data_IF_537778697683
#
_entry.id   IF_537778697683
#
_cell.length_a   1.000
_cell.length_b   1.000
_cell.length_c   1.000
_cell.angle_alpha   90.00
_cell.angle_beta   90.00
_cell.angle_gamma   90.00
#
_symmetry.space_group_name_H-M   'P 1'
#
loop_
_entity.id
_entity.type
_entity.pdbx_description
1 polymer ?
#
# COMPACT_ATOMS: atom_id res chain seq x y z
N UNK A 1 9.80 27.31 32.01
CA UNK A 1 9.09 27.07 30.50
C UNK A 1 9.80 26.32 29.29
N UNK A 2 10.66 25.94 29.40
CA UNK A 2 11.47 25.58 27.82
C UNK A 2 11.24 24.18 27.69
N UNK A 3 10.62 23.43 28.80
CA UNK A 3 10.82 21.78 28.84
C UNK A 3 9.48 21.06 27.48
N UNK A 4 8.74 21.85 27.22
CA UNK A 4 7.04 21.61 26.76
C UNK A 4 7.74 21.24 24.62
N UNK A 5 8.73 22.06 24.38
CA UNK A 5 8.84 21.93 23.09
C UNK A 5 9.86 20.81 22.30
N UNK A 6 10.35 20.08 23.02
CA UNK A 6 11.51 18.60 22.93
C UNK A 6 10.52 17.87 22.81
N UNK A 7 9.13 17.79 23.46
CA UNK A 7 7.74 16.15 22.94
C UNK A 7 7.27 16.62 21.83
N UNK A 8 7.38 17.50 20.76
CA UNK A 8 6.92 17.90 19.74
C UNK A 8 7.96 17.67 18.76
N UNK A 9 9.15 17.68 18.55
CA UNK A 9 9.98 17.56 17.51
C UNK A 9 10.03 16.03 17.28
N UNK A 10 9.48 15.07 17.53
CA UNK A 10 8.85 13.51 16.75
C UNK A 10 7.87 13.86 15.50
N UNK A 11 7.04 14.78 16.01
CA UNK A 11 5.82 14.73 15.52
C UNK A 11 6.33 15.20 14.27
N UNK A 12 7.10 16.60 14.09
CA UNK A 12 7.45 17.08 12.70
C UNK A 12 8.24 15.97 11.73
N UNK A 13 8.40 14.95 12.60
CA UNK A 13 9.44 13.90 11.75
C UNK A 13 8.48 13.34 10.57
N UNK A 14 6.93 13.09 10.94
CA UNK A 14 6.31 12.23 10.86
C UNK A 14 4.74 12.91 10.00
N UNK A 15 5.50 14.47 10.17
CA UNK A 15 3.94 15.25 9.38
C UNK A 15 3.70 14.76 8.04
N UNK A 16 4.58 14.24 7.45
CA UNK A 16 4.30 13.64 5.60
C UNK A 16 3.51 12.35 5.64
N UNK A 17 3.61 11.59 6.87
CA UNK A 17 2.73 10.68 7.05
C UNK A 17 1.41 11.29 7.00
N UNK A 18 1.53 11.51 7.96
CA UNK A 18 -0.35 12.45 8.11
C UNK A 18 -0.64 13.30 6.91
N UNK A 19 0.04 14.14 6.68
CA UNK A 19 -0.24 14.78 5.06
C UNK A 19 -0.75 13.57 4.24
N UNK A 20 0.11 12.67 4.03
CA UNK A 20 -0.19 11.60 2.86
C UNK A 20 -1.69 10.95 3.33
N UNK A 21 -2.36 10.56 4.51
CA UNK A 21 -3.45 10.25 5.13
C UNK A 21 -4.55 11.46 5.16
N UNK A 22 -4.09 12.47 5.20
CA UNK A 22 -5.13 13.68 5.25
C UNK A 22 -5.16 13.86 3.30
N UNK A 23 -4.13 13.82 2.67
CA UNK A 23 -4.31 13.41 1.11
C UNK A 23 -5.18 12.35 0.65
N UNK A 24 -5.23 11.12 0.65
CA UNK A 24 -5.88 10.34 1.02
C UNK A 24 -7.43 10.51 1.61
N UNK A 25 -7.50 11.32 2.91
CA UNK A 25 -9.02 11.66 3.57
C UNK A 25 -9.78 12.39 2.50
N UNK A 26 -8.96 13.61 1.94
CA UNK A 26 -9.77 14.13 1.30
C UNK A 26 -9.98 13.45 -0.39
N UNK A 27 -9.09 12.73 -0.09
CA UNK A 27 -9.51 11.91 -1.62
C UNK A 27 -10.86 10.98 -1.20
N UNK A 28 -11.14 10.29 -0.67
CA UNK A 28 -12.28 9.89 -0.34
C UNK A 28 -13.70 10.75 0.05
N UNK A 29 -13.52 11.50 0.60
CA UNK A 29 -14.36 12.86 0.58
C UNK A 29 -14.72 13.92 -0.58
N UNK A 30 -14.09 13.50 -1.82
CA UNK A 30 -14.19 14.27 -2.47
C UNK A 30 -15.13 13.61 -3.47
N UNK A 31 -16.24 14.81 -3.87
CA UNK A 31 -17.42 14.32 -4.94
C UNK A 31 -16.96 14.11 -6.37
N UNK A 32 -17.96 12.96 -6.18
CA UNK A 32 -18.06 12.56 -8.22
C UNK A 32 -17.16 13.48 -8.69
N UNK A 33 -17.47 14.70 -9.68
CA UNK A 33 -16.93 15.21 -10.24
C UNK A 33 -15.38 15.69 -10.23
N UNK A 34 -15.08 15.74 -9.14
CA UNK A 34 -13.74 16.49 -8.83
C UNK A 34 -12.90 15.15 -8.60
N UNK A 35 -13.70 14.13 -8.37
CA UNK A 35 -12.69 12.76 -8.19
C UNK A 35 -12.82 12.20 -9.67
N UNK A 36 -13.70 12.11 -10.40
CA UNK A 36 -13.34 11.55 -11.93
C UNK A 36 -12.57 12.36 -12.43
N UNK A 37 -11.95 14.06 -12.21
CA UNK A 37 -10.67 14.36 -13.10
C UNK A 37 -9.64 14.39 -12.24
N UNK A 38 -9.66 14.49 -10.94
CA UNK A 38 -8.29 14.25 -9.79
C UNK A 38 -8.17 12.51 -10.15
N UNK A 39 -8.74 11.69 -10.90
CA UNK A 39 -8.29 10.33 -10.84
C UNK A 39 -6.72 9.90 -11.24
N UNK A 40 -6.73 10.13 -12.17
CA UNK A 40 -5.87 9.66 -13.32
C UNK A 40 -4.15 10.85 -12.33
N UNK A 41 -4.11 11.96 -12.02
CA UNK A 41 -3.22 12.15 -11.27
C UNK A 41 -2.92 12.07 -10.03
N UNK A 42 -3.66 11.50 -8.91
CA UNK A 42 -3.91 11.08 -7.68
C UNK A 42 -3.25 9.33 -8.12
N UNK A 43 -3.86 8.66 -9.31
CA UNK A 43 -3.44 7.88 -9.36
C UNK A 43 -1.97 7.45 -9.82
N UNK A 44 -1.34 8.18 -10.76
CA UNK A 44 0.18 8.40 -10.78
C UNK A 44 0.71 8.08 -9.82
N UNK A 45 0.48 9.45 -8.62
CA UNK A 45 1.33 9.90 -7.20
C UNK A 45 1.15 8.42 -7.01
N UNK A 46 -0.02 8.06 -6.59
CA UNK A 46 -0.04 6.76 -5.86
C UNK A 46 0.73 5.61 -6.16
N UNK A 47 0.81 5.77 -7.12
CA UNK A 47 1.32 4.55 -8.21
C UNK A 47 2.69 4.67 -8.28
N UNK A 48 3.79 6.08 -7.82
CA UNK A 48 5.37 6.20 -7.75
C UNK A 48 5.13 6.38 -6.29
N UNK A 49 4.91 6.59 -5.01
CA UNK A 49 4.52 6.47 -4.12
C UNK A 49 5.11 4.88 -3.91
N UNK A 50 4.34 4.04 -4.12
CA UNK A 50 3.93 2.97 -3.83
C UNK A 50 5.37 1.95 -4.82
N UNK A 51 5.47 2.09 -5.63
CA UNK A 51 6.86 1.71 -7.02
C UNK A 51 8.02 2.32 -5.99
N UNK A 52 8.24 3.72 -5.95
CA UNK A 52 9.65 3.76 -5.01
C UNK A 52 9.69 3.33 -3.94
N UNK A 53 8.65 2.88 -2.90
CA UNK A 53 9.06 2.30 -1.81
C UNK A 53 9.75 0.81 -1.78
N UNK A 54 9.45 0.20 -3.19
CA UNK A 54 9.89 -1.34 -3.68
C UNK A 54 10.83 -1.24 -4.30
N UNK A 55 11.37 -0.31 -5.19
CA UNK A 55 12.67 -0.01 -6.13
C UNK A 55 13.70 0.10 -5.08
N UNK A 56 14.32 0.52 -3.73
CA UNK A 56 15.24 -0.14 -2.88
C UNK A 56 15.12 -1.13 -2.89
N UNK A 57 14.55 -2.26 -2.51
CA UNK A 57 14.46 -3.37 -1.86
C UNK A 57 15.19 -4.06 -2.98
N UNK A 58 14.72 -3.61 -4.00
CA UNK A 58 14.56 -4.85 -5.59
C UNK A 58 16.47 -4.42 -6.01
N UNK A 59 16.75 -2.78 -5.72
CA UNK A 59 18.02 -2.59 -6.31
C UNK A 59 19.10 -3.36 -5.15
N UNK A 60 19.13 -3.42 -4.04
CA UNK A 60 19.83 -4.13 -3.40
C UNK A 60 20.19 -5.78 -3.25
N UNK A 61 18.04 -5.89 -3.48
CA UNK A 61 18.60 -7.70 -3.82
C UNK A 61 19.36 -8.03 -4.98
N UNK A 62 19.35 -7.20 -5.96
CA UNK A 62 19.92 -7.57 -7.29
C UNK A 62 21.76 -6.98 -7.45
N UNK A 63 21.99 -6.31 -6.28
CA UNK A 63 23.34 -6.44 -6.07
C UNK A 63 23.86 -6.98 -5.55
N UNK A 64 23.38 -7.79 -4.37
CA UNK A 64 23.66 -9.17 -3.61
C UNK A 64 23.84 -10.07 -5.05
N UNK A 65 22.74 -10.34 -5.25
CA UNK A 65 22.76 -11.12 -6.11
C UNK A 65 23.85 -11.43 -7.56
N UNK A 66 23.67 -10.61 -7.75
CA UNK A 66 24.47 -9.95 -8.95
C UNK A 66 26.67 -9.86 -8.73
N UNK A 67 26.67 -9.85 -7.54
CA UNK A 67 28.38 -9.65 -6.83
C UNK A 67 28.25 -11.23 -6.52
N UNK A 68 27.03 -12.08 -6.47
CA UNK A 68 27.08 -13.62 -6.03
C UNK A 68 27.39 -14.16 -6.72
N UNK A 69 26.22 -14.04 -7.87
CA UNK A 69 26.03 -15.14 -9.19
C UNK A 69 26.68 -15.03 -10.51
N UNK A 70 27.32 -13.91 -10.60
CA UNK A 70 27.97 -13.54 -11.86
C UNK A 70 29.37 -13.32 -12.04
N UNK A 71 29.98 -13.63 -12.79
CA UNK A 71 31.51 -13.20 -13.46
C UNK A 71 31.36 -11.64 -14.34
N UNK A 72 32.22 -11.21 -13.47
CA UNK A 72 32.19 -9.77 -14.83
C UNK A 72 32.01 -9.57 -15.80
N UNK A 73 32.67 -10.19 -16.06
CA UNK A 73 32.98 -10.55 -17.67
C UNK A 73 31.77 -10.89 -18.36
N UNK A 74 30.93 -11.46 -18.02
CA UNK A 74 29.74 -11.68 -18.53
C UNK A 74 28.78 -10.60 -19.86
N UNK A 75 28.70 -10.90 -21.14
CA UNK A 75 27.65 -9.60 -21.84
C UNK A 75 25.77 -10.15 -21.45
N UNK A 76 25.78 -10.92 -20.08
CA UNK A 76 24.60 -11.06 -19.91
C UNK A 76 24.47 -9.59 -18.61
N UNK A 77 25.37 -9.65 -17.90
CA UNK A 77 25.57 -8.28 -17.63
C UNK A 77 24.83 -7.10 -17.86
N UNK A 78 25.39 -7.26 -18.92
CA UNK A 78 24.79 -5.65 -19.73
C UNK A 78 23.27 -5.47 -19.58
N UNK A 79 22.18 -6.83 -20.56
CA UNK A 79 21.27 -7.28 -20.92
C UNK A 79 20.29 -7.51 -19.37
N UNK A 80 20.76 -7.90 -18.41
CA UNK A 80 20.54 -7.85 -17.22
C UNK A 80 20.41 -6.94 -15.91
N UNK A 81 21.67 -5.83 -16.83
CA UNK A 81 21.54 -4.21 -16.23
C UNK A 81 20.56 -3.53 -16.05
N UNK A 82 20.37 -4.03 -17.50
CA UNK A 82 18.38 -3.43 -18.32
C UNK A 82 17.43 -3.69 -17.04
N UNK A 83 17.27 -2.73 -16.03
CA UNK A 83 16.74 -2.66 -15.02
C UNK A 83 14.60 -2.46 -15.59
N UNK A 84 14.72 -2.14 -16.84
CA UNK A 84 13.61 -2.05 -17.48
C UNK A 84 12.38 -2.67 -17.20
N UNK A 85 12.77 -4.34 -17.64
CA UNK A 85 11.79 -5.34 -17.41
C UNK A 85 11.25 -5.27 -15.67
N UNK A 86 12.19 -5.21 -14.98
CA UNK A 86 11.55 -5.20 -13.58
C UNK A 86 11.00 -3.43 -12.88
N UNK A 87 11.88 -2.93 -13.47
CA UNK A 87 10.86 -1.43 -13.69
C UNK A 87 9.24 -1.73 -14.10
N UNK A 88 9.20 -2.18 -15.22
CA UNK A 88 7.29 -2.23 -15.82
C UNK A 88 6.45 -3.35 -15.12
N UNK A 89 7.29 -4.23 -14.22
CA UNK A 89 6.91 -5.29 -13.55
C UNK A 89 6.39 -4.51 -12.14
N UNK A 90 7.15 -3.90 -11.41
CA UNK A 90 7.10 -2.86 -10.63
C UNK A 90 5.88 -1.59 -10.37
N UNK A 91 5.93 -1.30 -11.92
CA UNK A 91 5.24 -0.25 -12.31
C UNK A 91 3.68 -0.53 -12.89
N UNK A 92 3.41 -1.46 -13.01
CA UNK A 92 2.21 -2.22 -13.27
C UNK A 92 1.66 -2.48 -11.90
N UNK A 93 2.89 -3.63 -10.71
CA UNK A 93 2.12 -4.23 -9.70
C UNK A 93 1.54 -2.87 -8.91
N UNK A 94 2.58 -1.68 -8.83
CA UNK A 94 1.99 -0.77 -8.13
C UNK A 94 0.90 0.00 -8.82
N UNK A 95 0.59 0.00 -10.20
CA UNK A 95 -0.47 0.52 -10.53
C UNK A 95 -1.97 0.01 -10.20
N UNK A 96 -1.43 -1.24 -9.95
CA UNK A 96 -2.92 -2.30 -9.86
C UNK A 96 -3.31 -1.87 -8.06
N UNK A 97 -2.22 -2.14 -7.66
CA UNK A 97 -2.14 -1.54 -5.60
C UNK A 97 -2.83 -0.28 -5.65
N UNK A 98 -2.28 0.91 -6.56
CA UNK A 98 -2.85 2.15 -6.07
C UNK A 98 -4.51 2.14 -7.04
N UNK A 99 -4.92 1.21 -7.71
CA UNK A 99 -6.22 1.30 -8.17
C UNK A 99 -6.98 0.89 -7.28
N UNK A 100 -6.87 -0.45 -6.23
CA UNK A 100 -7.07 -0.91 -5.59
C UNK A 100 -7.32 0.11 -4.32
N UNK A 101 -6.40 0.87 -3.98
CA UNK A 101 -6.35 1.77 -2.74
C UNK A 101 -7.66 2.77 -2.88
N UNK A 102 -7.02 3.16 -3.65
CA UNK A 102 -7.75 4.37 -4.30
C UNK A 102 -9.59 4.54 -4.29
N UNK A 103 -9.78 3.46 -5.10
CA UNK A 103 -11.31 3.01 -5.52
C UNK A 103 -11.69 1.88 -4.36
N UNK A 104 -10.86 1.40 -3.14
CA UNK A 104 -11.29 1.10 -1.97
C UNK A 104 -11.68 1.92 -0.61
N UNK A 105 -10.86 3.16 -1.08
CA UNK A 105 -10.98 4.19 -0.08
C UNK A 105 -12.14 5.04 -0.33
N UNK A 106 -12.50 5.14 -1.23
CA UNK A 106 -13.75 6.38 -1.52
C UNK A 106 -15.06 5.16 -1.21
N UNK A 107 -14.84 3.66 -1.05
CA UNK A 107 -16.18 2.54 -1.04
C UNK A 107 -16.10 2.77 0.69
N UNK A 108 -14.99 3.15 1.20
CA UNK A 108 -14.44 2.73 2.57
C UNK A 108 -15.76 3.19 3.70
N UNK A 109 -16.28 2.98 4.40
CA UNK A 109 -16.85 3.17 5.17
C UNK A 109 -16.17 4.31 6.68
N UNK A 110 -16.68 5.32 6.93
CA UNK A 110 -16.63 6.41 7.76
C UNK A 110 -15.83 5.86 9.04
N UNK A 111 -16.44 4.59 9.69
CA UNK A 111 -16.01 4.30 10.63
C UNK A 111 -14.58 3.23 10.74
N UNK A 112 -14.69 2.95 9.66
CA UNK A 112 -12.69 2.34 9.36
C UNK A 112 -11.72 3.35 9.09
N UNK A 113 -12.04 4.45 9.09
CA UNK A 113 -10.77 5.47 9.29
C UNK A 113 -9.84 5.89 10.46
N UNK A 114 -10.32 5.76 11.62
CA UNK A 114 -9.45 5.70 12.92
C UNK A 114 -8.89 4.55 12.73
N UNK A 115 -9.27 2.96 12.52
CA UNK A 115 -8.26 1.87 11.91
C UNK A 115 -7.15 2.60 11.23
N UNK A 116 -7.25 3.20 9.92
CA UNK A 116 -6.07 3.55 9.15
C UNK A 116 -5.18 4.12 9.85
N UNK A 117 -6.32 5.76 10.31
CA UNK A 117 -5.20 6.13 11.28
C UNK A 117 -4.72 6.06 11.82
N UNK A 118 -4.63 5.09 12.94
CA UNK A 118 -4.37 4.11 13.89
C UNK A 118 -2.81 2.94 13.10
N UNK A 119 -3.45 2.78 11.81
CA UNK A 119 -2.23 2.54 11.12
C UNK A 119 -1.01 3.12 11.11
N UNK A 120 -0.42 4.16 11.05
CA UNK A 120 0.55 5.41 11.20
C UNK A 120 1.18 5.44 12.02
N UNK A 121 0.83 5.12 13.47
CA UNK A 121 1.61 5.10 14.48
C UNK A 121 2.17 4.01 14.60
N UNK A 122 1.28 3.07 14.51
CA UNK A 122 1.63 1.22 14.52
C UNK A 122 2.60 0.76 14.05
N UNK A 123 2.60 1.67 12.48
CA UNK A 123 3.92 1.23 11.49
C UNK A 123 5.22 1.92 12.15
N UNK A 124 5.42 3.57 12.60
CA UNK A 124 5.98 4.00 13.15
C UNK A 124 6.52 3.03 14.49
N UNK A 125 6.23 2.90 15.06
CA UNK A 125 6.53 2.29 16.98
C UNK A 125 7.18 1.13 15.99
N UNK A 126 6.72 -0.04 14.97
CA UNK A 126 6.83 -1.11 14.81
C UNK A 126 8.45 -0.75 14.17
N UNK A 127 8.53 -0.19 12.65
CA UNK A 127 9.54 0.21 12.44
C UNK A 127 10.58 0.68 13.44
N UNK A 128 10.15 1.28 14.78
CA UNK A 128 11.49 1.90 15.34
C UNK A 128 11.69 0.63 16.62
N UNK A 129 11.05 -0.44 16.88
CA UNK A 129 11.35 -1.29 17.57
C UNK A 129 12.22 -2.52 17.01
N UNK A 130 11.92 -2.27 15.35
CA UNK A 130 12.81 -3.46 14.66
C UNK A 130 14.36 -2.84 14.25
N UNK A 131 14.11 -1.61 13.79
CA UNK A 131 15.19 -0.87 13.99
C UNK A 131 16.07 -1.29 15.10
N UNK A 132 15.45 -0.60 16.44
CA UNK A 132 16.84 -0.88 17.42
C UNK A 132 16.95 -2.46 17.96
N UNK A 133 16.15 -3.72 17.19
CA UNK A 133 16.52 -5.18 17.05
C UNK A 133 17.69 -5.60 16.28
N UNK A 134 17.60 -5.10 14.88
CA UNK A 134 18.60 -5.10 13.92
C UNK A 134 19.69 -4.25 13.86
N UNK A 135 19.35 -2.92 14.69
CA UNK A 135 21.09 -2.13 14.68
C UNK A 135 21.79 -3.26 15.54
N UNK A 136 21.92 -4.20 15.95
CA UNK A 136 22.65 -4.91 17.25
C UNK A 136 23.34 -6.51 16.11
N UNK A 137 22.85 -6.59 14.74
CA UNK A 137 22.41 -7.21 13.73
C UNK A 137 23.67 -6.82 12.44
N UNK A 138 23.00 -5.62 12.04
CA UNK A 138 22.86 -5.55 10.71
C UNK A 138 23.85 -4.42 10.66
N UNK A 139 24.66 -4.22 9.17
CA UNK A 139 25.79 -2.86 8.95
C UNK A 139 24.83 -1.94 8.68
N UNK A 140 24.88 -0.63 9.27
CA UNK A 140 24.25 0.33 9.41
C UNK A 140 24.03 0.99 7.90
N UNK A 141 24.88 0.63 6.75
CA UNK A 141 24.07 0.95 6.08
C UNK A 141 23.08 0.34 5.07
N UNK A 142 22.76 -0.53 5.75
CA UNK A 142 22.01 -1.60 4.67
C UNK A 142 20.36 -1.48 5.75
N UNK A 143 20.43 -0.74 7.18
CA UNK A 143 20.06 -1.33 8.22
C UNK A 143 18.95 -0.46 8.05
N UNK A 144 18.44 0.42 7.41
CA UNK A 144 17.17 1.57 6.88
C UNK A 144 16.45 0.57 5.89
N UNK A 145 16.59 0.11 4.85
CA UNK A 145 16.16 -0.75 3.97
C UNK A 145 15.77 -1.92 4.09
N UNK A 146 16.68 -3.03 5.06
CA UNK A 146 16.49 -4.05 5.59
C UNK A 146 14.65 -4.04 6.72
N UNK A 147 15.23 -3.00 7.41
CA UNK A 147 13.70 -2.82 8.68
C UNK A 147 12.46 -2.22 7.85
N UNK A 148 12.80 -1.70 6.93
CA UNK A 148 11.73 -1.02 6.23
C UNK A 148 10.77 -2.74 5.56
N UNK A 149 11.38 -3.61 4.59
CA UNK A 149 10.86 -4.31 3.94
C UNK A 149 10.27 -5.73 4.89
N UNK A 150 11.08 -5.62 6.25
CA UNK A 150 10.63 -6.56 7.11
C UNK A 150 9.31 -5.91 7.80
N UNK A 151 9.09 -4.70 8.12
CA UNK A 151 7.85 -4.15 8.96
C UNK A 151 6.62 -4.38 7.93
N UNK A 152 6.60 -4.50 6.72
CA UNK A 152 5.28 -4.13 5.55
C UNK A 152 4.75 -5.61 5.94
N UNK A 153 5.95 -6.71 5.54
CA UNK A 153 4.55 -7.96 5.69
C UNK A 153 4.02 -7.89 7.36
N UNK A 154 4.54 -7.86 8.47
CA UNK A 154 3.62 -8.00 9.81
C UNK A 154 2.64 -6.72 10.02
N UNK A 155 3.36 -5.44 9.20
CA UNK A 155 2.30 -4.42 9.48
C UNK A 155 0.73 -4.62 8.46
N UNK A 156 1.10 -5.00 7.45
CA UNK A 156 -0.45 -5.59 6.22
C UNK A 156 -0.63 -6.52 6.92
N UNK A 157 -0.09 -7.91 7.63
CA UNK A 157 -1.01 -8.39 8.13
C UNK A 157 -1.76 -8.40 9.38
N UNK A 158 -1.34 -7.89 10.49
CA UNK A 158 -2.06 -6.73 11.45
C UNK A 158 -2.88 -5.97 10.63
N UNK A 159 -3.19 -4.85 10.11
CA UNK A 159 -3.83 -4.32 9.20
C UNK A 159 -5.25 -5.02 8.81
N UNK A 160 -4.55 -6.52 7.95
CA UNK A 160 -5.55 -6.78 7.15
C UNK A 160 -6.54 -7.73 8.16
N UNK A 161 -5.81 -8.29 9.29
CA UNK A 161 -6.80 -8.98 10.68
C UNK A 161 -7.51 -8.10 11.02
N UNK A 162 -7.43 -6.75 11.20
CA UNK A 162 -7.72 -5.63 12.26
C UNK A 162 -9.22 -5.24 11.08
N UNK A 163 -9.11 -5.38 9.70
CA UNK A 163 -10.05 -4.78 8.59
C UNK A 163 -10.97 -6.22 8.44
N UNK A 164 -10.22 -7.25 8.70
CA UNK A 164 -11.42 -8.72 8.57
C UNK A 164 -12.32 -8.53 9.80
N UNK A 165 -11.15 -8.48 10.89
CA UNK A 165 -12.50 -8.41 12.19
C UNK A 165 -13.55 -6.53 12.13
N UNK A 166 -13.19 -5.81 11.57
CA UNK A 166 -14.16 -5.09 11.32
C UNK A 166 -15.37 -5.49 10.73
N UNK A 167 -14.99 -5.56 9.25
CA UNK A 167 -15.23 -6.29 8.63
C UNK A 167 -16.58 -7.23 9.23
N UNK A 168 -16.35 -8.02 9.70
CA UNK A 168 -17.42 -9.15 10.44
C UNK A 168 -18.18 -8.50 11.56
N UNK A 169 -17.80 -7.62 12.01
CA UNK A 169 -18.42 -6.79 13.13
C UNK A 169 -19.52 -5.75 12.33
N UNK A 170 -18.94 -5.24 11.48
CA UNK A 170 -19.59 -4.04 10.65
C UNK A 170 -21.26 -4.77 10.37
N UNK A 171 -22.54 -3.70 10.47
CA UNK A 171 -23.85 -4.49 9.98
C UNK A 171 -23.27 -4.94 8.24
N UNK A 172 -24.03 -6.10 7.97
CA UNK A 172 -24.02 -6.77 6.90
C UNK A 172 -25.18 -6.71 5.64
N UNK A 173 -24.82 -6.46 4.69
CA UNK A 173 -26.69 -6.19 4.04
C UNK A 173 -27.30 -7.86 3.82
N UNK A 174 -28.70 -7.75 4.47
CA UNK A 174 -29.25 -9.22 4.43
C UNK A 174 -29.63 -9.50 2.76
N UNK A 175 -29.15 -10.53 2.36
CA UNK A 175 -29.03 -11.07 1.08
C UNK A 175 -29.66 -12.33 1.07
N UNK A 176 -29.57 -13.10 1.76
CA UNK A 176 -30.35 -14.32 2.08
C UNK A 176 -31.17 -14.61 1.36
N UNK A 177 -31.60 -15.49 0.74
CA UNK A 177 -32.65 -15.89 -0.55
C UNK A 177 -32.81 -15.27 -1.76
N UNK A 178 -31.71 -14.19 -2.09
CA UNK A 178 -31.56 -13.62 -3.44
C UNK A 178 -30.86 -14.38 -4.50
N UNK A 179 -31.34 -14.39 -5.36
CA UNK A 179 -30.65 -14.79 -6.87
C UNK A 179 -29.54 -13.32 -7.20
N UNK A 180 -28.60 -13.96 -7.39
CA UNK A 180 -27.15 -13.40 -7.45
C UNK A 180 -27.59 -11.76 -8.20
N UNK A 181 -28.15 -12.17 -9.12
CA UNK A 181 -28.66 -11.36 -10.64
C UNK A 181 -29.88 -10.11 -9.83
N UNK A 182 -30.17 -10.81 -8.51
CA UNK A 182 -31.29 -9.47 -7.89
C UNK A 182 -30.43 -9.30 -7.00
N UNK A 183 -29.65 -9.73 -6.00
CA UNK A 183 -28.75 -9.12 -5.34
C UNK A 183 -28.01 -7.47 -6.07
N UNK A 184 -27.55 -8.18 -6.91
CA UNK A 184 -26.82 -6.79 -7.37
C UNK A 184 -27.65 -5.73 -7.73
N UNK A 185 -28.36 -6.26 -8.92
CA UNK A 185 -29.71 -5.03 -9.26
C UNK A 185 -30.45 -4.46 -7.98
N UNK A 186 -30.36 -4.90 -6.92
CA UNK A 186 -31.13 -4.64 -5.68
C UNK A 186 -29.98 -3.26 -5.24
N UNK A 187 -28.36 -3.47 -5.49
CA UNK A 187 -27.83 -2.99 -4.44
C UNK A 187 -26.22 -2.17 -5.40
N UNK A 188 -26.72 -1.94 -6.59
CA UNK A 188 -26.40 -1.36 -7.10
C UNK A 188 -26.55 -0.05 -7.76
N UNK A 189 -25.66 0.94 -7.05
CA UNK A 189 -26.11 2.55 -7.39
C UNK A 189 -26.31 2.92 -8.97
N UNK A 190 -27.39 3.63 -9.09
CA UNK A 190 -28.18 4.41 -10.52
C UNK A 190 -27.19 5.19 -10.85
N UNK A 191 -26.31 5.77 -9.76
CA UNK A 191 -25.57 6.75 -9.84
C UNK A 191 -24.01 6.23 -10.42
N UNK A 192 -23.71 6.98 -11.43
CA UNK A 192 -22.31 7.46 -11.49
C UNK A 192 -22.00 7.58 -12.79
N UNK A 193 -22.04 9.04 -13.36
CA UNK A 193 -21.70 9.39 -15.05
C UNK A 193 -20.40 8.72 -15.44
N UNK A 194 -20.05 8.32 -17.46
CA UNK A 194 -19.29 7.63 -17.25
C UNK A 194 -17.82 7.79 -17.16
N UNK A 195 -17.13 8.32 -16.28
CA UNK A 195 -15.50 8.32 -15.92
C UNK A 195 -14.97 6.84 -15.43
N UNK A 196 -14.33 7.13 -16.04
CA UNK A 196 -13.30 5.73 -15.63
C UNK A 196 -13.50 5.63 -14.14
N UNK A 197 -13.39 6.11 -13.09
CA UNK A 197 -13.09 5.94 -11.91
C UNK A 197 -14.42 5.34 -11.94
N UNK A 198 -15.74 5.68 -12.08
CA UNK A 198 -17.14 5.06 -12.18
C UNK A 198 -17.13 3.65 -12.84
N UNK A 199 -16.55 3.31 -13.55
CA UNK A 199 -16.24 1.50 -13.81
C UNK A 199 -15.90 1.23 -12.90
N UNK A 200 -14.88 1.53 -12.07
CA UNK A 200 -14.04 0.34 -10.94
C UNK A 200 -14.07 0.68 -9.49
N UNK A 201 -15.42 1.63 -9.84
CA UNK A 201 -16.38 1.79 -7.75
C UNK A 201 -17.17 0.84 -8.66
N UNK A 202 -18.06 0.81 -9.79
CA UNK A 202 -18.99 -0.58 -9.90
C UNK A 202 -18.51 -1.77 -10.30
N UNK A 203 -17.08 -2.38 -10.66
CA UNK A 203 -16.44 -3.13 -10.11
C UNK A 203 -16.07 -3.68 -9.14
N UNK A 204 -15.37 -2.58 -8.11
CA UNK A 204 -15.45 -2.74 -6.66
C UNK A 204 -16.80 -3.07 -5.94
N UNK A 205 -17.93 -2.50 -6.22
CA UNK A 205 -18.97 -2.77 -5.81
C UNK A 205 -20.00 -4.09 -6.10
N UNK A 206 -19.34 -4.32 -6.82
CA UNK A 206 -20.10 -5.87 -7.41
C UNK A 206 -19.40 -6.62 -6.81
N UNK A 207 -18.13 -7.32 -6.82
CA UNK A 207 -16.98 -7.47 -6.35
C UNK A 207 -17.47 -7.56 -4.26
N UNK A 208 -17.72 -6.40 -3.91
CA UNK A 208 -17.93 -6.88 -2.41
C UNK A 208 -19.69 -7.23 -2.31
N UNK A 209 -20.71 -7.12 -3.30
CA UNK A 209 -21.75 -7.83 -3.23
C UNK A 209 -21.55 -9.25 -3.27
N UNK A 210 -20.85 -9.50 -4.18
CA UNK A 210 -20.15 -11.00 -4.54
C UNK A 210 -20.07 -11.26 -3.49
N UNK A 211 -18.89 -11.20 -3.02
CA UNK A 211 -18.28 -11.53 -1.57
C UNK A 211 -19.64 -11.98 -0.24
N UNK A 212 -20.60 -10.66 -0.37
CA UNK A 212 -21.37 -11.31 1.03
C UNK A 212 -22.47 -12.02 0.97
N UNK A 213 -23.07 -12.09 -0.65
CA UNK A 213 -23.68 -13.22 -1.64
C UNK A 213 -23.20 -14.57 -1.30
N UNK A 214 -21.98 -14.43 -1.54
CA UNK A 214 -21.45 -15.96 -1.50
C UNK A 214 -21.30 -16.25 -0.28
N UNK A 215 -20.74 -15.48 0.92
CA UNK A 215 -20.85 -16.02 2.01
C UNK A 215 -21.92 -16.40 2.92
N UNK A 216 -23.27 -15.52 2.44
CA UNK A 216 -24.46 -15.39 3.48
C UNK A 216 -25.21 -17.02 2.74
N UNK A 217 -25.37 -16.97 1.72
CA UNK A 217 -26.22 -18.20 0.49
C UNK A 217 -25.22 -19.35 0.34
N UNK A 218 -24.11 -19.29 0.63
CA UNK A 218 -23.48 -21.05 1.01
C UNK A 218 -24.05 -21.31 1.72
N UNK A 219 -24.65 -21.23 3.02
CA UNK A 219 -25.36 -22.14 3.64
C UNK A 219 -26.93 -22.84 3.48
N UNK A 220 -27.69 -21.90 2.74
CA UNK A 220 -28.65 -22.37 2.71
C UNK A 220 -29.32 -22.64 1.49
N UNK A 221 -29.03 -22.49 0.54
CA UNK A 221 -29.44 -22.58 -0.62
C UNK A 221 -28.66 -23.77 -1.95
N UNK A 222 -27.82 -23.61 -1.77
CA UNK A 222 -27.33 -24.81 -2.83
C UNK A 222 -26.61 -26.65 -2.21
N UNK A 223 -26.76 -27.08 -0.94
CA UNK A 223 -26.04 -27.93 -0.31
C UNK A 223 -24.45 -28.14 -0.45
N UNK A 224 -24.09 -27.38 -1.64
CA UNK A 224 -22.67 -27.17 -2.36
C UNK A 224 -21.45 -26.08 -1.01
N UNK A 225 -22.05 -26.16 0.23
CA UNK A 225 -21.75 -25.28 1.43
C UNK A 225 -20.86 -24.71 1.08
N UNK A 226 -19.40 -25.90 0.79
CA UNK A 226 -18.43 -25.89 0.98
C UNK A 226 -17.04 -24.87 0.15
N UNK A 227 -17.46 -25.07 -1.08
CA UNK A 227 -17.20 -24.52 -2.50
C UNK A 227 -17.04 -22.61 -2.48
N UNK A 228 -18.68 -22.36 -2.53
CA UNK A 228 -19.38 -21.00 -2.51
C UNK A 228 -18.68 -20.49 -1.22
N UNK A 229 -19.05 -20.59 0.07
CA UNK A 229 -18.42 -20.15 0.99
C UNK A 229 -16.94 -19.61 0.76
N UNK A 230 -16.22 -21.10 0.69
CA UNK A 230 -14.86 -20.65 0.43
C UNK A 230 -14.25 -19.47 -0.67
N UNK A 231 -15.38 -19.01 -1.33
CA UNK A 231 -15.09 -18.00 -2.65
C UNK A 231 -14.87 -16.56 -1.94
N UNK A 232 -16.25 -17.14 -1.08
CA UNK A 232 -16.71 -15.78 0.14
C UNK A 232 -15.45 -15.13 0.55
N UNK A 233 -14.85 -16.40 1.78
CA UNK A 233 -13.80 -15.96 2.37
C UNK A 233 -12.45 -15.53 1.66
N UNK A 234 -12.16 -16.12 0.58
CA UNK A 234 -10.97 -15.58 -0.23
C UNK A 234 -11.48 -14.56 -1.18
N UNK A 235 -12.51 -14.47 -1.35
CA UNK A 235 -12.63 -12.85 -1.47
C UNK A 235 -12.50 -11.68 -0.62
N UNK A 236 -12.67 -11.89 0.64
CA UNK A 236 -12.91 -10.82 1.22
C UNK A 236 -10.79 -10.79 2.05
N UNK A 237 -10.42 -12.36 2.30
CA UNK A 237 -9.08 -11.99 2.56
C UNK A 237 -8.44 -11.36 1.46
N UNK A 238 -8.16 -11.39 0.10
CA UNK A 238 -7.69 -11.00 -0.88
C UNK A 238 -7.84 -9.70 -1.33
N UNK A 239 -9.56 -9.09 -0.78
CA UNK A 239 -9.60 -7.61 -1.09
C UNK A 239 -9.01 -6.88 0.39
N UNK A 240 -9.15 -7.48 1.34
CA UNK A 240 -9.14 -7.11 2.71
C UNK A 240 -7.27 -6.92 2.58
N UNK A 241 -6.97 -7.81 2.12
CA UNK A 241 -5.29 -8.01 1.94
C UNK A 241 -4.39 -6.94 1.05
N UNK A 242 -4.74 -7.21 -0.23
CA UNK A 242 -4.49 -6.15 -1.13
C UNK A 242 -4.59 -4.93 -0.73
N UNK A 243 -6.04 -4.10 -0.21
CA UNK A 243 -5.61 -3.24 0.04
C UNK A 243 -5.22 -2.59 1.68
N UNK A 244 -4.55 -3.72 2.55
CA UNK A 244 -3.65 -3.06 3.50
C UNK A 244 -2.53 -3.18 3.35
N UNK A 245 -1.86 -3.87 2.12
CA UNK A 245 -0.78 -4.43 1.41
C UNK A 245 -0.43 -2.63 0.50
N UNK A 246 -1.69 -2.22 -0.08
CA UNK A 246 -1.11 -1.05 -0.91
C UNK A 246 -0.66 0.04 0.20
N UNK A 247 -2.08 0.42 1.07
CA UNK A 247 -1.84 1.10 2.55
C UNK A 247 -0.59 0.92 2.91
N UNK A 248 -0.20 0.45 3.19
CA UNK A 248 1.34 0.00 4.05
C UNK A 248 2.55 0.21 3.17
N UNK A 249 2.49 0.05 1.49
CA UNK A 249 3.65 -0.05 0.98
C UNK A 249 3.38 1.68 0.34
N UNK A 250 2.24 2.51 0.69
CA UNK A 250 2.01 3.82 0.52
C UNK A 250 2.85 4.52 1.47
N UNK A 251 2.60 4.25 2.47
CA UNK A 251 2.91 5.10 3.70
C UNK A 251 4.40 5.08 3.80
N UNK A 252 4.95 3.51 3.27
CA UNK A 252 7.04 3.52 3.21
C UNK A 252 7.32 3.56 2.22
N UNK A 253 6.71 4.03 1.48
CA UNK A 253 6.56 4.87 -0.42
C UNK A 253 7.11 6.09 -0.06
N UNK A 254 6.09 6.80 0.81
CA UNK A 254 6.39 8.55 1.21
C UNK A 254 7.35 8.58 2.46
N UNK A 255 7.33 7.61 3.08
CA UNK A 255 9.09 7.63 3.99
C UNK A 255 10.43 7.80 3.42
N UNK A 256 9.62 6.63 2.11
CA UNK A 256 11.03 6.73 1.29
C UNK A 256 11.45 7.81 0.38
N UNK A 257 10.85 8.41 -0.25
CA UNK A 257 11.04 10.07 -0.81
C UNK A 257 11.88 11.08 -0.32
N UNK A 258 10.99 11.39 1.11
CA UNK A 258 12.14 12.03 2.33
C UNK A 258 12.77 11.54 2.22
N UNK A 259 13.62 10.41 2.80
CA UNK A 259 14.82 10.33 2.70
C UNK A 259 15.64 9.96 1.46
N UNK A 260 15.84 9.84 0.67
CA UNK A 260 15.84 10.07 -0.50
C UNK A 260 16.28 11.46 -0.74
N UNK A 261 15.60 12.30 -0.51
CA UNK A 261 15.69 13.75 -0.78
C UNK A 261 17.05 14.44 -0.02
N UNK A 262 17.34 13.71 1.02
CA UNK A 262 18.50 14.73 1.74
C UNK A 262 19.91 13.78 1.94
N UNK A 263 20.03 13.13 0.29
CA UNK A 263 21.08 12.42 0.22
C UNK A 263 22.04 12.58 -0.66
N UNK A 264 21.90 13.99 -1.63
CA UNK A 264 22.73 14.59 -2.67
C UNK A 264 23.63 15.19 -3.05
N UNK A 265 23.57 16.09 -1.33
CA UNK A 265 24.31 17.17 -1.06
C UNK A 265 25.84 17.12 -0.79
N UNK A 266 26.19 15.66 0.20
CA UNK A 266 27.95 15.52 1.27
C UNK A 266 28.71 14.46 0.34
N UNK A 267 28.22 13.92 -0.80
CA UNK A 267 29.16 13.36 -1.70
C UNK A 267 30.34 14.11 -2.24
N UNK A 268 29.56 15.13 -3.17
CA UNK A 268 29.98 16.45 -4.11
C UNK A 268 30.88 17.36 -3.39
N UNK A 269 30.84 17.34 -1.81
CA UNK A 269 32.16 18.34 -0.83
C UNK A 269 33.22 17.34 -0.54
N UNK A 270 33.28 16.34 -0.91
CA UNK A 270 34.59 15.52 -0.41
C UNK A 270 35.71 15.15 -1.36
N UNK A 271 35.22 14.90 -2.45
CA UNK A 271 35.60 14.30 -3.85
C UNK A 271 36.02 16.05 -4.74
N UNK A 272 36.98 17.03 -4.09
CA UNK A 272 37.34 17.87 -4.36
C UNK A 272 38.97 18.35 -3.88
N UNK A 273 38.55 17.85 -2.84
CA UNK A 273 40.39 17.87 -1.91
C UNK A 273 41.25 17.09 -1.82
N UNK A 274 42.02 16.77 -2.69
CA UNK A 274 43.27 15.99 -2.87
C UNK A 274 43.60 16.16 -4.62
N UNK A 275 44.66 16.96 -4.65
CA UNK A 275 45.87 16.94 -5.73
C UNK A 275 46.23 18.17 -5.80
N UNK A 276 46.87 19.18 -4.91
CA UNK A 276 48.08 19.44 -5.62
C UNK A 276 49.57 19.43 -4.59
N UNK A 277 50.42 18.54 -5.04
CA UNK A 277 51.82 18.37 -4.90
C UNK A 277 52.84 19.66 -5.00
N UNK A 278 52.80 20.91 -4.51
CA UNK A 278 54.36 21.53 -4.92
C UNK A 278 55.29 21.09 -3.69
#
# INVERSE_FOLDING_TARGET
>A
MAGRWQRVAPLWRHAHLILTVLVLLVWSLSGGALAGVLFLPVWVLATQLIVAGSLEAARLRRRAWLEQYLRDDSPWHGWLRGGAMMLVRHQLMGALLALVLLVKLRLLAPVLWPLMLAGVPGLVVAQHLLRRRLARHVIAEHLSAVTRRLVVVPAAVLLTLLLVVAALWLPQPWLVGLGWEEAIARHFPDSSGGAVLGFFERLAIVAEITQHWSMQNAVERFRLAMPVAMLGWLLLLLIQSTFAWAYVRLLVGAEALRRGGRRPFREAACTGREEDPS
#
